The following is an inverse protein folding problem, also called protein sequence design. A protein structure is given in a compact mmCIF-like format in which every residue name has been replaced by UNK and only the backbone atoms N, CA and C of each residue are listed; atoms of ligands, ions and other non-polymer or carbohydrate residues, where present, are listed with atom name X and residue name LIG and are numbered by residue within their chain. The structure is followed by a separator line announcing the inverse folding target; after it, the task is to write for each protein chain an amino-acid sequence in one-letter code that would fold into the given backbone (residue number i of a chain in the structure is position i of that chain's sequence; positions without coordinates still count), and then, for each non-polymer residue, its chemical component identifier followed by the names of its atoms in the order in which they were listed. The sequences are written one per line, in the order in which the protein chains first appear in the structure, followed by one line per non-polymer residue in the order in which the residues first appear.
data_IF_043153449702
#
_entry.id   IF_043153449702
#
_cell.length_a   1.000
_cell.length_b   1.000
_cell.length_c   1.000
_cell.angle_alpha   90.00
_cell.angle_beta   90.00
_cell.angle_gamma   90.00
#
_symmetry.space_group_name_H-M   'P 1'
#
loop_
_entity.id
_entity.type
_entity.pdbx_description
1 polymer ?
#
# COMPACT_ATOMS: atom_id res chain seq x y z
N UNK A 1 -0.43 17.29 6.92
CA UNK A 1 0.02 15.94 7.49
C UNK A 1 1.34 15.71 7.30
N UNK A 2 1.79 14.67 7.79
CA UNK A 2 3.01 13.84 8.03
C UNK A 2 2.49 12.71 7.83
N UNK A 3 3.03 11.71 6.94
CA UNK A 3 2.62 10.13 6.58
C UNK A 3 3.93 9.26 7.16
N UNK A 4 4.50 8.42 7.72
CA UNK A 4 5.38 7.31 7.14
C UNK A 4 4.23 6.25 6.50
N UNK A 5 5.37 5.92 5.58
CA UNK A 5 4.78 5.37 4.24
C UNK A 5 5.88 4.00 4.32
N UNK A 6 5.58 3.00 4.49
CA UNK A 6 6.18 1.77 4.65
C UNK A 6 5.44 0.97 3.49
N UNK A 7 5.71 -0.21 2.84
CA UNK A 7 5.29 -1.82 1.81
C UNK A 7 6.51 -2.39 1.88
N UNK A 8 6.07 -3.57 1.31
CA UNK A 8 6.68 -4.82 0.99
C UNK A 8 7.48 -5.62 2.41
N UNK A 9 7.01 -5.80 3.45
CA UNK A 9 7.00 -5.95 4.65
C UNK A 9 7.59 -7.64 4.52
N UNK A 10 6.34 -8.40 3.74
CA UNK A 10 6.79 -9.58 3.48
C UNK A 10 7.30 -10.25 4.54
N UNK A 11 6.33 -10.64 5.91
CA UNK A 11 6.18 -11.09 7.07
C UNK A 11 6.32 -12.51 6.72
N UNK A 12 7.35 -13.14 7.33
CA UNK A 12 7.79 -14.64 7.67
C UNK A 12 8.56 -14.88 6.23
N UNK A 13 9.30 -14.61 5.39
CA UNK A 13 10.07 -14.34 4.64
C UNK A 13 11.22 -15.11 5.00
N UNK A 14 11.66 -16.06 4.19
CA UNK A 14 12.93 -17.43 4.47
C UNK A 14 13.74 -16.40 3.46
N UNK A 15 15.21 -16.71 4.05
CA UNK A 15 16.33 -16.38 2.65
C UNK A 15 16.90 -17.89 3.08
N UNK A 16 17.25 -19.11 2.24
CA UNK A 16 18.16 -19.82 1.97
C UNK A 16 17.70 -20.87 3.53
N UNK A 17 16.74 -20.81 3.29
CA UNK A 17 15.90 -21.61 4.78
C UNK A 17 16.00 -21.06 5.86
N UNK A 18 16.56 -20.12 5.90
CA UNK A 18 16.16 -19.02 7.13
C UNK A 18 15.09 -18.05 7.51
N UNK A 19 14.42 -18.28 8.64
CA UNK A 19 13.61 -17.12 9.15
C UNK A 19 14.35 -16.12 9.02
N UNK A 20 13.36 -15.07 8.53
CA UNK A 20 13.74 -13.75 8.45
C UNK A 20 12.69 -12.66 9.57
N UNK A 21 12.11 -13.43 10.43
CA UNK A 21 10.86 -12.80 11.49
C UNK A 21 11.79 -12.10 12.54
N UNK A 22 13.27 -12.61 13.18
CA UNK A 22 13.78 -11.94 14.07
C UNK A 22 14.24 -10.74 13.56
N UNK A 23 14.73 -10.47 12.57
CA UNK A 23 15.12 -9.12 11.78
C UNK A 23 13.80 -8.29 11.48
N UNK A 24 12.87 -8.87 10.71
CA UNK A 24 11.22 -8.60 10.78
C UNK A 24 10.80 -7.40 11.83
N UNK A 25 11.62 -8.47 13.20
CA UNK A 25 10.82 -7.47 14.39
C UNK A 25 11.77 -6.96 14.27
N UNK A 26 12.90 -6.56 14.41
CA UNK A 26 13.92 -5.58 14.69
C UNK A 26 13.95 -4.53 14.00
N UNK A 27 13.64 -4.49 13.02
CA UNK A 27 13.19 -3.38 12.26
C UNK A 27 12.03 -2.85 12.54
N UNK A 28 10.67 -3.54 12.54
CA UNK A 28 9.51 -3.14 13.35
C UNK A 28 9.49 -1.96 14.34
N UNK A 29 10.63 -3.23 15.45
CA UNK A 29 10.74 -2.44 16.88
C UNK A 29 11.62 -0.90 16.58
N UNK A 30 12.02 -0.79 15.12
CA UNK A 30 13.21 0.61 14.90
C UNK A 30 11.92 1.70 14.73
N UNK A 31 11.15 1.11 13.71
CA UNK A 31 9.85 1.74 13.08
C UNK A 31 9.64 2.46 14.23
N UNK A 32 9.01 1.99 14.96
CA UNK A 32 8.10 2.35 16.38
C UNK A 32 9.10 3.66 16.88
N UNK A 33 10.18 3.10 17.69
CA UNK A 33 11.43 4.06 18.44
C UNK A 33 10.96 4.99 17.38
N UNK A 34 11.48 5.43 16.12
CA UNK A 34 11.35 6.58 15.10
C UNK A 34 10.16 7.36 15.41
N UNK A 35 8.56 6.65 15.39
CA UNK A 35 7.68 7.25 15.34
C UNK A 35 7.62 8.24 16.92
N UNK A 36 8.40 7.35 17.78
CA UNK A 36 8.31 8.18 19.00
C UNK A 36 9.30 9.42 19.50
N UNK A 37 10.08 9.64 18.53
CA UNK A 37 11.00 10.62 17.87
C UNK A 37 10.97 11.78 17.05
N UNK A 38 10.03 11.14 15.88
CA UNK A 38 9.46 11.62 14.53
C UNK A 38 7.96 11.68 14.64
N UNK A 39 7.04 12.51 15.15
CA UNK A 39 5.54 12.30 15.45
C UNK A 39 5.38 12.26 13.56
N UNK A 40 4.28 11.59 13.37
CA UNK A 40 4.09 11.70 12.45
C UNK A 40 2.04 11.59 12.83
N UNK A 41 1.42 11.91 11.59
CA UNK A 41 -0.15 12.19 11.34
C UNK A 41 -1.12 10.35 11.04
N UNK A 42 -0.25 9.58 10.24
CA UNK A 42 -0.76 8.65 9.67
C UNK A 42 0.13 7.56 9.63
N UNK A 43 0.00 6.14 9.69
CA UNK A 43 0.78 5.75 9.06
C UNK A 43 0.26 4.74 7.38
N UNK A 44 0.93 4.27 6.35
CA UNK A 44 0.26 4.06 4.97
C UNK A 44 1.30 2.79 4.91
N UNK A 45 0.57 1.79 4.45
CA UNK A 45 1.02 0.36 4.31
C UNK A 45 0.69 -0.01 3.25
N UNK A 46 1.26 -0.03 2.25
CA UNK A 46 1.37 -0.09 0.73
C UNK A 46 1.19 -1.47 0.21
N UNK A 47 0.75 -2.77 0.76
CA UNK A 47 1.01 -3.93 0.27
C UNK A 47 1.98 -4.88 0.86
N UNK A 48 1.78 -5.91 0.54
CA UNK A 48 2.76 -6.98 0.70
C UNK A 48 2.91 -6.95 2.15
N UNK A 49 1.96 -7.07 2.76
CA UNK A 49 2.16 -6.95 4.14
C UNK A 49 2.52 -9.02 4.97
N UNK A 50 2.10 -9.52 3.77
CA UNK A 50 2.78 -10.89 4.55
C UNK A 50 3.87 -11.74 2.93
N UNK A 51 4.54 -12.66 3.19
CA UNK A 51 5.47 -12.88 2.12
C UNK A 51 4.41 -13.84 1.28
N UNK A 52 3.34 -14.58 1.78
CA UNK A 52 2.63 -15.24 1.04
C UNK A 52 1.25 -15.69 1.68
N UNK A 53 -0.12 -15.76 0.59
CA UNK A 53 -1.27 -15.67 0.88
C UNK A 53 -1.64 -16.15 2.30
N UNK A 54 -0.94 -17.49 2.65
CA UNK A 54 -0.98 -18.31 3.42
C UNK A 54 0.37 -18.23 3.98
N UNK A 55 0.00 -16.87 5.49
CA UNK A 55 1.22 -16.77 6.25
C UNK A 55 1.71 -18.04 7.35
N UNK A 56 2.95 -18.25 7.61
CA UNK A 56 2.79 -18.53 9.50
C UNK A 56 2.18 -18.13 10.55
N UNK A 57 1.54 -19.05 11.22
CA UNK A 57 1.22 -18.34 12.65
C UNK A 57 2.04 -16.88 13.28
N UNK A 58 3.51 -17.35 12.85
CA UNK A 58 4.12 -16.30 13.62
C UNK A 58 4.35 -15.05 13.00
N UNK A 59 4.43 -15.26 11.76
CA UNK A 59 4.18 -13.49 10.78
C UNK A 59 2.85 -13.29 11.51
N UNK A 60 1.74 -13.94 11.15
CA UNK A 60 0.29 -13.16 11.30
C UNK A 60 0.57 -12.40 13.33
N UNK A 61 1.20 -12.71 14.10
CA UNK A 61 1.27 -12.37 15.53
C UNK A 61 2.14 -11.48 15.25
N UNK A 62 2.59 -11.53 14.30
CA UNK A 62 4.25 -10.35 14.28
C UNK A 62 3.13 -9.42 13.60
N UNK A 63 2.73 -9.11 12.68
CA UNK A 63 1.81 -8.11 12.27
C UNK A 63 0.80 -7.99 13.40
N UNK A 64 0.19 -8.64 14.04
CA UNK A 64 -0.63 -8.07 14.99
C UNK A 64 0.12 -7.34 16.43
N UNK A 65 1.10 -7.53 16.74
CA UNK A 65 2.02 -6.56 17.60
C UNK A 65 1.58 -5.95 17.07
N UNK A 66 2.77 -5.25 15.96
CA UNK A 66 3.34 -4.13 15.06
C UNK A 66 1.91 -3.24 15.16
N UNK A 67 0.49 -3.77 14.66
CA UNK A 67 -0.73 -2.70 14.50
C UNK A 67 -1.57 -2.41 15.71
N UNK A 68 -1.22 -3.24 16.54
CA UNK A 68 -1.56 -2.71 17.77
C UNK A 68 -0.85 -1.99 18.30
N UNK A 69 0.88 -1.93 18.29
CA UNK A 69 1.73 -1.29 18.91
C UNK A 69 0.89 0.19 18.36
N UNK A 70 0.93 0.41 17.31
CA UNK A 70 0.30 1.81 16.40
C UNK A 70 -0.68 2.19 16.59
N UNK A 71 -1.85 1.38 16.70
CA UNK A 71 -2.93 1.67 17.52
C UNK A 71 -3.35 2.68 19.02
N UNK A 72 -1.82 1.52 20.37
CA UNK A 72 -1.82 2.45 21.17
C UNK A 72 -1.58 3.67 21.40
N UNK A 73 -0.52 4.12 19.81
CA UNK A 73 0.11 5.44 19.87
C UNK A 73 -1.18 5.94 19.60
N UNK A 74 -2.28 5.61 19.08
CA UNK A 74 -3.73 6.18 18.64
C UNK A 74 -3.08 7.14 16.65
N UNK A 75 -2.35 6.17 16.48
CA UNK A 75 -1.77 6.80 14.91
C UNK A 75 -3.14 5.59 14.43
N UNK A 76 -3.47 6.71 13.12
CA UNK A 76 -4.50 6.05 12.29
C UNK A 76 -3.32 5.02 11.07
N UNK A 77 -3.75 3.96 10.76
CA UNK A 77 -3.20 3.22 10.41
C UNK A 77 -4.12 3.01 8.73
N UNK A 78 -3.34 2.81 7.58
CA UNK A 78 -4.16 2.43 6.22
C UNK A 78 -3.37 1.26 5.34
N UNK A 79 -3.95 0.49 5.20
CA UNK A 79 -2.84 -0.21 4.73
C UNK A 79 -3.70 -1.43 3.69
N UNK A 80 -3.37 -1.35 2.69
CA UNK A 80 -3.75 -2.81 1.75
C UNK A 80 -2.87 -3.88 1.62
N UNK A 81 -4.09 -4.84 0.70
CA UNK A 81 -3.55 -6.04 0.11
C UNK A 81 -2.29 -5.90 -1.04
N UNK A 82 -1.26 -6.45 -1.65
CA UNK A 82 -0.23 -6.69 -2.43
C UNK A 82 -0.42 -8.03 -2.97
N UNK A 83 0.58 -7.97 -3.66
CA UNK A 83 0.19 -9.19 -4.95
C UNK A 83 0.55 -10.80 -3.66
N UNK A 84 1.68 -10.57 -3.03
CA UNK A 84 1.72 -12.16 -2.43
C UNK A 84 0.84 -11.65 -1.29
N UNK A 85 0.03 -10.94 -0.83
CA UNK A 85 -1.28 -11.15 0.08
C UNK A 85 -2.59 -12.23 -0.55
N UNK A 86 -3.38 -12.64 0.42
CA UNK A 86 -4.80 -12.70 0.38
C UNK A 86 -5.51 -11.60 0.61
N UNK A 87 -6.33 -11.06 -0.52
CA UNK A 87 -7.10 -10.04 0.00
C UNK A 87 -8.18 -9.98 0.97
N UNK A 88 -8.57 -11.25 1.17
CA UNK A 88 -9.86 -11.89 1.68
C UNK A 88 -9.10 -12.19 3.71
N UNK A 89 -7.76 -12.41 3.63
CA UNK A 89 -6.80 -12.42 4.96
C UNK A 89 -7.17 -11.07 5.73
N UNK A 90 -6.25 -10.16 4.80
CA UNK A 90 -6.30 -8.81 5.06
C UNK A 90 -7.54 -7.80 5.20
N UNK A 91 -8.45 -8.09 4.48
CA UNK A 91 -9.43 -7.80 4.88
C UNK A 91 -10.85 -8.28 6.27
N UNK A 92 -10.29 -9.58 6.32
CA UNK A 92 -10.83 -9.72 8.04
C UNK A 92 -10.75 -9.11 9.12
N UNK A 93 -12.00 -8.57 9.60
CA UNK A 93 -11.98 -8.03 10.56
C UNK A 93 -12.18 -6.60 10.28
N UNK A 94 -11.67 -6.17 9.30
CA UNK A 94 -11.63 -4.93 8.60
C UNK A 94 -12.54 -3.97 9.53
N UNK A 95 -14.18 -3.89 9.37
CA UNK A 95 -15.07 -3.35 10.46
C UNK A 95 -14.61 -2.94 11.99
N UNK A 96 -14.10 -4.82 12.67
CA UNK A 96 -13.59 -4.18 13.76
C UNK A 96 -12.65 -3.31 14.07
N UNK A 97 -11.25 -3.24 13.43
CA UNK A 97 -10.28 -2.82 13.19
C UNK A 97 -10.19 -1.15 12.92
N UNK A 98 -11.36 -1.27 12.35
CA UNK A 98 -11.82 0.98 11.88
C UNK A 98 -11.82 1.52 13.55
N UNK A 99 -12.29 0.86 14.09
CA UNK A 99 -13.10 1.34 15.68
C UNK A 99 -11.77 1.50 16.02
N UNK A 100 -10.65 1.15 15.78
CA UNK A 100 -9.01 1.29 16.53
C UNK A 100 -8.26 2.42 15.50
N UNK A 101 -8.99 2.90 14.75
CA UNK A 101 -8.13 2.99 13.83
C UNK A 101 -7.64 2.77 12.51
N UNK A 102 -7.62 1.09 12.37
CA UNK A 102 -6.57 0.49 11.47
C UNK A 102 -7.69 0.27 10.26
N UNK A 103 -7.59 1.17 9.36
CA UNK A 103 -8.20 0.94 8.03
C UNK A 103 -7.35 -0.44 7.03
N UNK A 104 -7.87 -1.13 7.07
CA UNK A 104 -7.65 -2.66 6.08
C UNK A 104 -8.07 -2.54 4.78
N UNK A 105 -7.98 -2.15 3.64
CA UNK A 105 -8.94 -2.74 2.76
C UNK A 105 -9.62 -3.89 2.32
N UNK A 106 -10.81 -3.02 1.96
CA UNK A 106 -11.29 -4.68 1.78
C UNK A 106 -11.29 -5.21 0.46
N UNK A 107 -11.82 -6.44 -0.09
CA UNK A 107 -11.50 -7.03 -1.07
C UNK A 107 -12.34 -6.03 -2.16
N UNK A 108 -11.22 -6.23 -3.58
CA UNK A 108 -12.15 -4.95 -4.40
C UNK A 108 -13.24 -5.26 -4.62
N UNK A 109 -14.29 -4.90 -4.67
CA UNK A 109 -15.53 -4.76 -5.25
C UNK A 109 -16.40 -3.60 -6.32
N UNK A 110 -15.34 -2.53 -6.12
CA UNK A 110 -15.73 -1.23 -6.77
C UNK A 110 -14.33 -0.43 -6.59
N UNK A 111 -14.77 0.67 -7.04
CA UNK A 111 -14.06 1.80 -6.93
C UNK A 111 -13.51 1.95 -5.52
N UNK A 112 -12.66 2.22 -4.92
CA UNK A 112 -12.67 2.34 -3.40
C UNK A 112 -13.24 3.79 -2.83
N UNK A 113 -13.65 4.07 -1.79
CA UNK A 113 -14.07 4.69 -1.23
C UNK A 113 -13.39 6.23 -0.32
N UNK A 114 -13.07 7.19 -0.56
CA UNK A 114 -12.47 7.92 0.42
C UNK A 114 -12.88 7.76 2.31
N UNK A 115 -11.35 7.78 2.73
CA UNK A 115 -11.38 7.58 4.21
C UNK A 115 -11.02 8.81 4.67
N UNK A 116 -11.78 10.14 5.83
CA UNK A 116 -11.74 11.10 5.75
C UNK A 116 -10.70 11.58 6.50
N UNK A 117 -8.95 12.37 6.77
CA UNK A 117 -8.83 12.56 7.82
C UNK A 117 -8.69 14.29 7.68
N UNK A 118 -8.20 15.32 8.44
CA UNK A 118 -8.67 16.33 8.46
C UNK A 118 -7.06 16.97 9.33
N UNK A 119 -6.63 18.08 9.05
CA UNK A 119 -5.50 18.87 9.93
C UNK A 119 -6.11 20.07 9.53
N UNK A 120 -5.02 21.08 9.96
CA UNK A 120 -4.95 22.36 10.03
C UNK A 120 -4.98 23.09 8.57
N UNK A 121 -4.69 22.88 7.35
CA UNK A 121 -5.26 23.27 5.70
C UNK A 121 -6.09 22.33 5.37
N UNK A 122 -7.15 21.41 5.80
CA UNK A 122 -8.72 21.39 5.42
C UNK A 122 -8.62 19.99 5.13
N UNK A 123 -9.63 19.14 4.67
CA UNK A 123 -9.12 17.65 4.49
C UNK A 123 -8.60 17.03 3.74
N UNK A 124 -8.08 15.40 3.76
CA UNK A 124 -7.49 14.95 3.47
C UNK A 124 -7.78 13.27 3.11
N UNK A 125 -8.83 12.93 1.77
CA UNK A 125 -8.86 12.53 1.37
C UNK A 125 -8.06 11.08 1.29
N UNK A 126 -8.05 9.97 2.54
CA UNK A 126 -7.03 8.73 1.64
C UNK A 126 -7.53 7.58 0.95
N UNK A 127 -7.37 7.02 -0.38
CA UNK A 127 -8.01 6.01 -1.12
C UNK A 127 -7.11 4.49 -0.59
N UNK A 128 -7.74 3.54 -0.75
CA UNK A 128 -6.86 2.20 -0.03
C UNK A 128 -6.99 1.49 -1.23
N UNK A 129 -6.62 1.05 -2.48
CA UNK A 129 -6.11 0.29 -3.72
C UNK A 129 -5.61 -0.96 -3.38
N UNK A 130 -6.54 -1.79 -3.13
CA UNK A 130 -5.15 -2.91 -3.24
C UNK A 130 -5.08 -3.22 -5.01
N UNK A 131 -4.02 -4.55 -4.63
CA UNK A 131 -3.02 -5.33 -5.74
C UNK A 131 -4.49 -5.54 -6.33
N UNK A 132 -4.26 -5.12 -7.64
CA UNK A 132 -5.57 -5.16 -9.18
C UNK A 132 -4.84 -5.76 -9.92
N UNK A 133 -5.95 -7.12 -10.71
CA UNK A 133 -5.61 -7.96 -12.08
C UNK A 133 -6.73 -7.33 -12.75
N UNK A 134 -6.43 -7.21 -14.18
CA UNK A 134 -7.33 -6.84 -14.92
C UNK A 134 -8.46 -8.18 -15.14
N UNK A 135 -8.19 -9.51 -14.55
CA UNK A 135 -9.32 -10.49 -14.01
C UNK A 135 -10.08 -9.57 -12.73
N UNK A 136 -9.68 -9.29 -12.16
CA UNK A 136 -10.56 -8.85 -10.97
C UNK A 136 -11.40 -7.94 -11.09
N UNK A 137 -10.89 -6.61 -12.21
CA UNK A 137 -12.00 -5.92 -12.80
C UNK A 137 -12.98 -6.24 -13.21
N UNK A 138 -12.79 -7.10 -14.82
CA UNK A 138 -13.52 -8.04 -15.66
C UNK A 138 -14.48 -8.38 -14.55
N UNK A 139 -14.58 -9.30 -13.45
CA UNK A 139 -15.47 -9.76 -12.55
C UNK A 139 -16.20 -9.08 -11.99
N UNK A 140 -15.28 -7.65 -11.07
CA UNK A 140 -16.27 -6.68 -10.75
C UNK A 140 -17.66 -6.25 -11.46
N UNK A 141 -17.56 -6.15 -12.65
CA UNK A 141 -17.42 -5.04 -13.94
C UNK A 141 -17.90 -5.51 -15.15
N UNK A 142 -18.50 -6.63 -15.26
CA UNK A 142 -18.72 -7.44 -16.34
C UNK A 142 -19.18 -7.16 -17.86
N UNK A 143 -19.43 -6.11 -17.39
CA UNK A 143 -20.34 -5.11 -18.59
C UNK A 143 -19.34 -3.99 -19.16
N UNK A 144 -18.42 -3.72 -18.67
CA UNK A 144 -17.41 -3.06 -19.10
C UNK A 144 -16.84 -3.56 -20.57
N UNK A 145 -16.36 -3.18 -21.39
CA UNK A 145 -15.57 -3.36 -22.83
C UNK A 145 -14.86 -4.22 -22.35
N UNK A 146 -14.19 -4.97 -23.04
CA UNK A 146 -13.24 -6.01 -23.12
C UNK A 146 -11.98 -4.92 -23.08
N UNK A 147 -12.02 -3.86 -24.14
CA UNK A 147 -10.50 -3.21 -24.41
C UNK A 147 -10.34 -2.29 -22.72
N UNK A 148 -11.53 -2.12 -22.27
CA UNK A 148 -11.14 -1.25 -21.10
C UNK A 148 -10.52 -1.98 -19.58
N UNK A 149 -10.28 -3.41 -19.98
CA UNK A 149 -9.38 -4.23 -18.75
C UNK A 149 -8.70 -5.10 -19.27
N UNK A 150 -8.22 -4.76 -20.89
CA UNK A 150 -7.06 -5.52 -21.42
C UNK A 150 -5.47 -6.02 -20.51
N UNK A 151 -5.02 -4.44 -20.27
CA UNK A 151 -3.94 -4.42 -19.40
C UNK A 151 -4.19 -4.09 -18.24
N UNK A 152 -2.91 -4.18 -17.17
CA UNK A 152 -3.23 -3.80 -16.32
C UNK A 152 -3.32 -2.12 -15.88
N UNK A 153 -2.74 -1.22 -16.85
CA UNK A 153 -2.98 0.24 -17.21
C UNK A 153 -4.79 0.09 -17.53
N UNK A 154 -5.29 -0.20 -18.26
CA UNK A 154 -6.46 -0.03 -18.75
C UNK A 154 -7.40 -0.26 -17.33
N UNK A 155 -7.09 -1.89 -16.84
CA UNK A 155 -8.27 -1.78 -15.67
C UNK A 155 -7.96 -1.03 -14.40
N UNK A 156 -6.62 -0.11 -13.86
CA UNK A 156 -6.79 0.68 -13.38
C UNK A 156 -7.21 1.99 -13.39
N UNK A 157 -7.13 2.33 -15.18
CA UNK A 157 -7.60 3.52 -15.37
C UNK A 157 -9.39 3.26 -15.43
N UNK A 158 -9.34 1.68 -15.43
CA UNK A 158 -11.59 1.80 -15.27
C UNK A 158 -11.62 1.69 -13.93
N UNK A 159 -10.73 1.57 -12.80
CA UNK A 159 -11.09 1.53 -11.30
C UNK A 159 -10.80 3.38 -11.18
N UNK A 160 -9.88 4.06 -11.48
CA UNK A 160 -9.63 5.12 -11.03
C UNK A 160 -10.68 6.32 -11.81
N UNK A 161 -10.95 6.14 -12.41
CA UNK A 161 -11.99 7.43 -13.35
C UNK A 161 -13.46 7.18 -12.42
N UNK A 162 -13.38 5.79 -11.58
CA UNK A 162 -14.82 5.75 -10.64
C UNK A 162 -14.51 6.73 -9.54
N UNK A 163 -13.38 6.50 -9.08
CA UNK A 163 -12.89 6.79 -8.01
C UNK A 163 -13.69 8.47 -7.98
N UNK A 164 -14.64 8.78 -6.64
CA UNK A 164 -15.01 10.23 -6.27
C UNK A 164 -14.07 10.53 -5.93
N UNK A 165 -13.18 11.83 -6.15
CA UNK A 165 -13.13 12.41 -5.57
C UNK A 165 -13.71 14.06 -5.29
N UNK A 166 -13.69 14.87 -4.21
CA UNK A 166 -13.47 15.98 -4.03
C UNK A 166 -12.58 17.23 -4.76
N UNK A 167 -12.40 17.99 -5.61
CA UNK A 167 -11.73 18.91 -6.05
C UNK A 167 -10.99 19.85 -4.97
N UNK A 168 -12.32 19.68 -3.78
CA UNK A 168 -11.24 20.86 -2.66
C UNK A 168 -11.22 20.07 -1.72
N UNK A 169 -10.97 18.58 -1.54
CA UNK A 169 -10.10 18.25 -0.98
C UNK A 169 -8.94 17.41 -1.41
N UNK A 170 -7.44 17.74 -0.53
CA UNK A 170 -6.29 16.71 -0.86
C UNK A 170 -6.19 15.31 -1.09
N UNK A 171 -5.69 14.42 -2.04
CA UNK A 171 -6.65 13.22 -1.72
C UNK A 171 -4.91 12.49 -1.86
N UNK A 172 -4.64 11.62 -1.46
CA UNK A 172 -4.04 10.45 -1.59
C UNK A 172 -4.36 8.99 -1.85
N UNK A 173 -3.64 8.60 -2.50
CA UNK A 173 -3.74 7.02 -3.02
C UNK A 173 -2.70 6.23 -2.30
N UNK A 174 -3.13 5.13 -1.61
CA UNK A 174 -2.41 3.57 -1.18
C UNK A 174 -2.34 2.70 -2.49
N UNK A 175 -1.51 2.28 -3.17
CA UNK A 175 -1.83 1.87 -4.49
C UNK A 175 -0.39 0.77 -4.30
N UNK A 176 -0.75 -1.22 -4.66
CA UNK A 176 0.70 -1.67 -5.14
C UNK A 176 0.63 -2.10 -6.36
N UNK A 177 1.48 -1.55 -7.31
CA UNK A 177 1.47 -1.31 -8.76
C UNK A 177 2.77 -0.90 -9.61
N UNK A 178 3.03 -2.04 -10.54
CA UNK A 178 4.54 -2.23 -11.02
C UNK A 178 4.28 -0.63 -11.72
N UNK A 179 5.00 0.29 -11.64
CA UNK A 179 4.53 1.74 -12.73
C UNK A 179 5.57 1.61 -13.61
N UNK A 180 5.50 1.52 -15.22
CA UNK A 180 6.14 1.96 -15.74
C UNK A 180 6.98 3.21 -15.91
N UNK A 181 8.54 2.66 -15.81
CA UNK A 181 9.64 3.70 -16.00
C UNK A 181 10.17 3.81 -14.46
N UNK A 182 9.59 3.15 -13.90
CA UNK A 182 10.82 2.50 -12.66
C UNK A 182 11.74 1.77 -12.56
N UNK A 183 12.96 2.14 -11.76
CA UNK A 183 13.75 0.84 -11.86
C UNK A 183 13.39 -0.31 -10.83
N UNK A 184 13.81 -1.34 -10.83
CA UNK A 184 13.71 -2.58 -11.16
C UNK A 184 15.07 -3.49 -10.45
N UNK A 185 15.24 -3.87 -8.99
CA UNK A 185 16.13 -4.34 -8.51
C UNK A 185 16.27 -5.80 -8.55
N UNK A 186 17.11 -6.31 -8.03
CA UNK A 186 18.10 -7.80 -8.63
C UNK A 186 16.52 -8.68 -7.77
N UNK A 187 16.11 -8.30 -6.81
CA UNK A 187 15.61 -9.06 -5.64
C UNK A 187 14.17 -8.88 -6.36
N UNK A 188 13.23 -8.82 -7.47
CA UNK A 188 12.24 -8.58 -8.23
C UNK A 188 12.57 -9.45 -9.35
N UNK A 189 11.66 -10.27 -9.01
CA UNK A 189 11.04 -11.32 -10.52
C UNK A 189 10.63 -10.26 -11.62
N UNK A 190 10.97 -10.00 -12.81
CA UNK A 190 10.92 -8.87 -13.76
C UNK A 190 9.74 -9.66 -14.24
N UNK A 191 8.32 -9.12 -14.51
CA UNK A 191 7.37 -9.81 -15.47
C UNK A 191 7.62 -9.69 -16.84
N UNK A 192 7.42 -10.68 -17.42
CA UNK A 192 7.89 -11.21 -18.78
C UNK A 192 7.52 -10.48 -19.57
N UNK A 193 7.93 -9.90 -20.12
CA UNK A 193 7.77 -8.26 -21.34
C UNK A 193 6.77 -7.22 -20.59
N UNK A 194 6.21 -6.55 -19.50
CA UNK A 194 6.52 -5.61 -19.16
C UNK A 194 4.47 -5.60 -19.08
N UNK A 195 4.30 -6.40 -19.40
CA UNK A 195 2.55 -6.34 -19.27
C UNK A 195 2.12 -6.09 -18.34
N UNK A 196 2.67 -6.26 -17.03
CA UNK A 196 1.84 -5.87 -16.00
C UNK A 196 2.29 -4.45 -15.40
N UNK A 197 2.83 -3.27 -16.35
CA UNK A 197 3.09 -2.10 -15.93
C UNK A 197 1.92 -1.39 -15.97
N UNK A 198 1.80 -0.44 -15.35
CA UNK A 198 0.72 0.62 -15.37
C UNK A 198 1.29 2.06 -15.50
N UNK A 199 0.63 2.69 -16.55
CA UNK A 199 1.17 4.73 -16.74
C UNK A 199 1.02 5.00 -15.46
N UNK A 200 2.03 5.84 -15.49
CA UNK A 200 2.23 6.74 -14.30
C UNK A 200 0.66 8.22 -14.41
N UNK A 201 0.51 8.37 -15.87
CA UNK A 201 -0.19 9.61 -15.86
C UNK A 201 -1.63 9.39 -15.15
N UNK A 202 -2.06 7.92 -15.10
CA UNK A 202 -3.30 7.15 -14.13
C UNK A 202 -3.31 8.27 -12.79
N UNK A 203 -2.50 7.99 -12.35
CA UNK A 203 -2.20 8.83 -11.39
C UNK A 203 -2.86 10.38 -11.04
N UNK A 204 -2.94 11.07 -11.62
CA UNK A 204 -3.01 12.52 -12.18
C UNK A 204 -4.60 12.59 -11.57
N UNK A 205 -3.95 13.84 -10.47
CA UNK A 205 -5.59 14.47 -9.98
C UNK A 205 -5.13 13.65 -8.12
N UNK A 206 -4.31 12.53 -8.38
CA UNK A 206 -3.96 12.64 -6.63
C UNK A 206 -3.02 13.58 -6.52
N UNK A 207 -3.01 14.29 -5.02
CA UNK A 207 -1.38 14.95 -4.24
C UNK A 207 -0.49 14.27 -4.06
N UNK A 208 -0.84 12.80 -3.49
CA UNK A 208 0.24 11.96 -3.24
C UNK A 208 -0.43 10.19 -3.61
N UNK A 209 0.67 9.85 -4.08
CA UNK A 209 0.29 8.25 -4.30
C UNK A 209 1.36 7.72 -3.69
N UNK A 210 1.12 6.89 -2.55
CA UNK A 210 2.37 5.90 -1.54
C UNK A 210 2.23 4.36 -2.60
N UNK A 211 3.46 4.13 -3.37
CA UNK A 211 3.46 2.81 -4.02
C UNK A 211 3.98 1.82 -2.99
N UNK A 212 3.91 0.52 -3.21
CA UNK A 212 4.38 -0.64 -2.68
C UNK A 212 4.72 -1.44 -4.53
N UNK A 213 5.21 -2.70 -4.20
CA UNK A 213 5.62 -3.49 -4.81
C UNK A 213 6.96 -3.46 -5.66
N UNK A 214 7.25 -2.48 -5.89
CA UNK A 214 9.34 -2.28 -6.02
C UNK A 214 9.71 -2.05 -4.38
N UNK A 215 10.92 -2.66 -4.36
CA UNK A 215 11.73 -2.99 -3.29
C UNK A 215 12.74 -1.79 -2.86
N UNK A 216 12.88 -1.17 -4.42
CA UNK A 216 13.56 0.62 -4.11
C UNK A 216 13.37 1.18 -3.99
N UNK A 217 13.26 2.27 -2.70
CA UNK A 217 13.03 3.50 -2.67
C UNK A 217 13.13 4.95 -4.08
N UNK A 218 12.13 5.10 -4.62
CA UNK A 218 12.18 5.72 -5.61
C UNK A 218 11.08 6.48 -5.78
N UNK A 219 11.43 7.61 -6.92
CA UNK A 219 9.86 8.63 -6.73
C UNK A 219 10.16 8.21 -8.97
N UNK A 220 8.00 7.95 -8.91
CA UNK A 220 8.28 7.53 -10.51
C UNK A 220 7.06 8.63 -11.38
N UNK A 221 7.74 9.10 -12.16
CA UNK A 221 6.92 10.27 -13.20
C UNK A 221 7.25 11.44 -12.26
N UNK A 222 6.43 11.54 -10.99
CA UNK A 222 6.59 13.17 -10.30
C UNK A 222 7.42 12.82 -8.85
N UNK A 223 7.56 13.90 -8.41
CA UNK A 223 7.58 14.42 -7.03
C UNK A 223 6.81 13.35 -5.67
N UNK A 224 5.56 13.16 -6.17
CA UNK A 224 4.28 12.86 -5.15
C UNK A 224 4.10 11.68 -5.32
N UNK A 225 4.82 10.87 -6.74
CA UNK A 225 4.46 9.46 -6.71
C UNK A 225 5.57 8.35 -6.35
N UNK A 226 5.55 8.18 -5.29
CA UNK A 226 7.12 7.43 -4.51
C UNK A 226 6.24 5.71 -4.20
N UNK A 227 7.52 5.24 -4.43
CA UNK A 227 8.05 3.55 -3.68
C UNK A 227 8.49 3.60 -2.69
N UNK A 228 8.66 2.79 -1.67
CA UNK A 228 8.91 2.86 -0.23
C UNK A 228 8.62 1.05 0.56
N UNK A 229 10.26 1.11 0.01
CA UNK A 229 10.21 -0.66 0.58
C UNK A 229 11.17 -0.55 2.06
N UNK A 230 10.90 -1.68 3.05
CA UNK A 230 11.52 -1.87 4.39
C UNK A 230 12.33 -3.19 3.83
N UNK A 231 12.97 -3.66 2.81
CA UNK A 231 13.54 -5.13 2.54
C UNK A 231 14.83 -4.60 2.58
N UNK A 232 15.28 -3.57 2.58
CA UNK A 232 16.75 -2.83 2.27
C UNK A 232 16.51 -1.63 3.16
N UNK A 233 16.93 -1.73 4.76
CA UNK A 233 16.98 -0.35 5.58
C UNK A 233 18.73 -0.34 5.85
N UNK A 234 19.67 0.46 4.94
CA UNK A 234 20.31 0.97 5.58
C UNK A 234 19.77 2.53 5.83
N UNK A 235 18.54 3.06 5.67
CA UNK A 235 17.91 4.47 6.08
C UNK A 235 16.78 4.75 5.85
N UNK A 236 16.04 4.86 7.53
CA UNK A 236 14.84 4.90 6.85
C UNK A 236 14.33 6.03 7.17
N UNK A 237 14.03 6.22 5.18
CA UNK A 237 13.33 7.40 4.65
C UNK A 237 12.34 7.86 4.26
N UNK A 238 11.03 6.77 5.08
CA UNK A 238 9.61 6.65 5.16
C UNK A 238 8.51 7.87 5.29
N UNK A 239 9.45 8.87 5.93
CA UNK A 239 8.91 10.10 6.02
C UNK A 239 8.29 11.31 5.02
N UNK A 240 7.04 11.58 5.22
CA UNK A 240 6.70 12.82 3.66
C UNK A 240 6.02 13.30 4.63
N UNK A 241 5.40 14.85 4.21
CA UNK A 241 4.48 15.56 4.60
C UNK A 241 3.97 16.04 3.10
N UNK A 242 2.43 16.00 3.61
CA UNK A 242 1.87 17.37 2.56
C UNK A 242 1.47 18.15 3.36
N UNK A 243 1.80 19.07 2.63
CA UNK A 243 0.99 20.38 2.69
C UNK A 243 0.02 21.16 2.25
#
# INVERSE_FOLDING_TARGET
MRFLHLSDLHLGKRVCEFSMLDDQRYILEQILSLLDTHPVDAVLLAGDLYDKPVPPAEAVRLLDWFLTALAERKLPVFAISGNHDSADRIAFGSHLLAESRVYMSPVFTGAPEPIPLTDEYGPVDIYLLPFLKPATVRHVWPEEPAESTQSYSDALGCVLRRCKRDPAHRSLLVAHQFVAGAAVCESEEPSVGGLDSVDVSLFEGFDYVALGHLHSPQKVGRDTARYRSEEHTSELQSLFAIS
#
